data_IF_172575283884
#
_entry.id   IF_172575283884
#
_cell.length_a   1.000
_cell.length_b   1.000
_cell.length_c   1.000
_cell.angle_alpha   90.00
_cell.angle_beta   90.00
_cell.angle_gamma   90.00
#
_symmetry.space_group_name_H-M   'P 1'
#
loop_
_entity.id
_entity.type
_entity.pdbx_description
1 polymer ?
#
# COMPACT_ATOMS: atom_id res chain seq x y z
N UNK A 1 -34.71 -43.85 8.18
CA UNK A 1 -34.13 -43.01 9.41
C UNK A 1 -33.70 -41.91 8.31
N UNK A 2 -34.30 -40.61 8.33
CA UNK A 2 -33.57 -39.46 7.99
C UNK A 2 -32.35 -38.93 8.66
N UNK A 3 -31.49 -38.66 8.56
CA UNK A 3 -30.27 -38.51 9.38
C UNK A 3 -30.16 -37.01 9.09
N UNK A 4 -30.56 -36.87 10.28
CA UNK A 4 -30.52 -35.16 10.36
C UNK A 4 -28.94 -34.83 10.22
N UNK A 5 -28.86 -33.78 8.82
CA UNK A 5 -27.16 -32.87 9.06
C UNK A 5 -27.50 -32.30 10.26
N UNK A 6 -26.10 -31.96 10.73
CA UNK A 6 -25.53 -31.27 11.83
C UNK A 6 -26.07 -29.54 11.67
N UNK A 7 -26.95 -29.37 12.43
CA UNK A 7 -27.24 -27.89 11.94
C UNK A 7 -25.63 -26.90 11.71
N UNK A 8 -25.34 -26.66 10.70
CA UNK A 8 -24.17 -25.87 10.45
C UNK A 8 -24.43 -24.09 10.84
N UNK A 9 -23.80 -23.33 10.92
CA UNK A 9 -23.79 -22.34 10.79
C UNK A 9 -23.25 -21.25 9.87
N UNK A 10 -23.40 -20.57 9.29
CA UNK A 10 -22.69 -19.67 8.68
C UNK A 10 -21.65 -18.70 8.88
N UNK A 11 -20.40 -19.43 8.64
CA UNK A 11 -18.88 -18.42 8.94
C UNK A 11 -19.31 -16.72 8.68
N UNK A 12 -19.52 -16.01 7.95
CA UNK A 12 -20.06 -15.17 7.50
C UNK A 12 -20.97 -14.08 8.56
N UNK A 13 -22.04 -14.22 8.56
CA UNK A 13 -23.48 -14.20 9.43
C UNK A 13 -23.81 -14.98 11.24
N UNK A 14 -23.37 -16.12 11.13
CA UNK A 14 -23.07 -17.00 12.28
C UNK A 14 -24.89 -17.60 12.58
N UNK A 15 -25.45 -17.49 11.34
CA UNK A 15 -27.06 -18.07 11.46
C UNK A 15 -26.76 -19.35 10.58
N UNK A 16 -28.03 -20.13 11.33
CA UNK A 16 -27.66 -21.77 11.00
C UNK A 16 -28.57 -21.73 9.57
N UNK A 17 -28.40 -22.78 9.08
CA UNK A 17 -28.36 -23.00 7.93
C UNK A 17 -29.21 -24.66 7.85
N UNK A 18 -30.20 -24.11 6.80
CA UNK A 18 -31.35 -25.64 7.29
C UNK A 18 -31.27 -26.83 5.87
N UNK A 19 -30.84 -25.73 4.67
CA UNK A 19 -31.26 -26.18 3.46
C UNK A 19 -30.17 -26.95 2.39
N UNK A 20 -29.38 -25.77 2.55
CA UNK A 20 -28.19 -25.85 1.02
C UNK A 20 -26.84 -25.62 1.64
N UNK A 21 -26.22 -27.09 1.65
CA UNK A 21 -24.91 -26.95 1.26
C UNK A 21 -24.45 -26.94 0.05
N UNK A 22 -24.40 -25.77 -0.21
CA UNK A 22 -23.34 -25.13 -1.43
C UNK A 22 -21.89 -25.50 -1.67
N UNK A 23 -21.40 -26.17 -0.71
CA UNK A 23 -19.81 -26.99 -0.82
C UNK A 23 -19.51 -26.75 -2.58
N UNK A 24 -19.22 -25.46 -3.11
CA UNK A 24 -17.56 -25.52 -4.03
C UNK A 24 -16.41 -24.78 -3.15
N UNK A 25 -15.84 -25.35 -3.48
CA UNK A 25 -14.21 -24.72 -3.63
C UNK A 25 -14.32 -23.04 -3.68
N UNK A 26 -14.26 -22.30 -2.39
CA UNK A 26 -13.98 -23.09 -1.56
C UNK A 26 -14.98 -23.85 -0.01
N UNK A 27 -14.30 -24.40 0.70
CA UNK A 27 -14.71 -25.06 1.99
C UNK A 27 -15.29 -23.85 3.28
N UNK A 28 -15.82 -22.68 2.86
CA UNK A 28 -16.58 -21.93 3.65
C UNK A 28 -18.04 -22.53 3.70
N UNK A 29 -18.50 -22.35 4.85
CA UNK A 29 -20.21 -22.51 4.91
C UNK A 29 -21.17 -21.16 4.86
N UNK A 30 -21.57 -20.96 3.75
CA UNK A 30 -22.08 -19.62 3.15
C UNK A 30 -23.73 -20.15 3.15
N UNK A 31 -24.54 -19.25 3.99
CA UNK A 31 -25.96 -18.77 3.56
C UNK A 31 -25.94 -18.26 2.37
N UNK A 32 -26.98 -18.10 1.80
CA UNK A 32 -27.99 -17.59 0.34
C UNK A 32 -27.57 -16.15 0.55
N UNK A 33 -27.46 -15.33 1.55
CA UNK A 33 -27.06 -14.13 1.77
C UNK A 33 -25.81 -13.38 1.51
N UNK A 34 -25.29 -14.26 2.45
CA UNK A 34 -23.24 -13.97 2.46
C UNK A 34 -22.94 -14.50 1.21
N UNK A 35 -23.32 -15.79 0.84
CA UNK A 35 -22.49 -16.38 -0.41
C UNK A 35 -21.80 -15.26 -1.56
N UNK A 36 -22.85 -14.50 -2.42
CA UNK A 36 -22.30 -13.90 -3.36
C UNK A 36 -21.24 -12.83 -2.59
N UNK A 37 -21.20 -11.95 -1.34
CA UNK A 37 -20.52 -10.85 -1.06
C UNK A 37 -19.36 -11.31 -0.63
N UNK A 38 -19.23 -12.80 0.14
CA UNK A 38 -17.88 -13.26 0.43
C UNK A 38 -16.88 -13.67 -0.75
N UNK A 39 -17.75 -14.22 -1.47
CA UNK A 39 -17.24 -15.05 -2.92
C UNK A 39 -16.66 -14.27 -3.85
N UNK A 40 -17.14 -12.74 -3.54
CA UNK A 40 -16.72 -11.56 -4.66
C UNK A 40 -15.53 -11.15 -3.45
N UNK A 41 -15.52 -10.83 -2.61
CA UNK A 41 -14.56 -10.47 -1.66
C UNK A 41 -13.59 -11.20 -1.97
N UNK A 42 -12.32 -10.55 -1.25
CA UNK A 42 -10.84 -11.44 -0.87
C UNK A 42 -10.95 -12.43 0.45
N UNK A 43 -11.33 -13.57 0.19
CA UNK A 43 -11.61 -14.47 1.38
C UNK A 43 -10.81 -15.76 1.87
N UNK A 44 -9.90 -15.91 0.91
CA UNK A 44 -8.66 -16.90 1.18
C UNK A 44 -7.24 -15.95 0.97
N UNK A 45 -6.32 -16.59 2.06
CA UNK A 45 -4.87 -15.98 2.02
C UNK A 45 -4.72 -16.93 0.44
N UNK A 46 -3.90 -15.50 -0.19
CA UNK A 46 -3.01 -15.83 -1.25
C UNK A 46 -2.41 -17.28 -1.67
N UNK A 47 -1.93 -18.10 -2.61
CA UNK A 47 -0.64 -19.58 -2.64
C UNK A 47 0.55 -18.56 -2.87
N UNK A 48 0.57 -17.61 -3.15
CA UNK A 48 1.73 -16.87 -3.57
C UNK A 48 1.50 -15.56 -2.99
N UNK A 49 2.87 -14.54 -2.90
CA UNK A 49 2.83 -13.05 -3.18
C UNK A 49 3.57 -12.24 -3.51
N UNK A 50 4.20 -11.92 -4.43
CA UNK A 50 5.48 -11.70 -5.36
C UNK A 50 6.11 -12.52 -5.67
N UNK A 51 5.70 -13.58 -6.51
CA UNK A 51 6.27 -14.81 -6.56
C UNK A 51 6.91 -15.79 -5.58
N UNK A 52 6.49 -15.45 -3.94
CA UNK A 52 6.73 -16.25 -2.70
C UNK A 52 5.75 -17.06 -2.81
N UNK A 53 5.98 -18.62 -2.67
CA UNK A 53 4.93 -19.44 -1.68
C UNK A 53 5.00 -19.17 -0.62
N UNK A 54 3.56 -19.04 -0.55
CA UNK A 54 2.66 -19.01 1.26
C UNK A 54 2.86 -20.56 1.83
N UNK A 55 3.70 -21.05 2.71
CA UNK A 55 3.71 -22.44 3.11
C UNK A 55 2.80 -22.77 4.42
N UNK A 56 2.47 -21.27 5.18
CA UNK A 56 1.87 -21.09 6.30
C UNK A 56 0.92 -20.28 6.39
N UNK A 57 -0.70 -20.18 5.65
CA UNK A 57 -1.56 -19.67 5.43
C UNK A 57 -1.76 -19.49 7.38
N UNK A 58 -2.12 -19.81 8.10
CA UNK A 58 -2.35 -19.40 9.38
C UNK A 58 -1.13 -18.10 9.78
N UNK A 59 0.14 -18.70 9.65
CA UNK A 59 0.70 -17.16 10.42
C UNK A 59 0.94 -16.14 9.14
N UNK A 60 0.30 -16.38 7.75
CA UNK A 60 0.14 -15.38 6.91
C UNK A 60 -1.04 -14.84 7.08
N UNK A 61 -2.48 -15.35 7.56
CA UNK A 61 -3.44 -14.70 8.41
C UNK A 61 -3.42 -13.56 9.51
N UNK A 62 -2.37 -14.10 10.64
CA UNK A 62 -1.98 -13.38 11.58
C UNK A 62 -1.72 -12.27 11.27
N UNK A 63 -0.40 -12.35 10.46
CA UNK A 63 0.75 -11.09 9.88
C UNK A 63 -0.66 -10.17 9.24
N UNK A 64 -1.20 -10.49 8.20
CA UNK A 64 -2.46 -9.87 7.82
C UNK A 64 -3.19 -8.60 8.80
N UNK A 65 -3.62 -9.35 10.13
CA UNK A 65 -4.36 -8.87 10.93
C UNK A 65 -3.55 -8.12 11.80
N UNK A 66 -2.24 -8.44 11.96
CA UNK A 66 -1.49 -7.33 12.55
C UNK A 66 -1.18 -5.94 11.48
N UNK A 67 -1.22 -5.74 10.55
CA UNK A 67 -0.72 -4.93 9.74
C UNK A 67 -1.40 -4.13 8.82
N UNK A 68 -2.95 -4.23 9.32
CA UNK A 68 -4.17 -3.95 9.08
C UNK A 68 -4.58 -2.29 9.28
N UNK A 69 -3.52 -1.60 9.86
CA UNK A 69 -3.26 -0.24 10.73
C UNK A 69 -1.88 0.05 9.53
N UNK A 70 -1.39 0.14 9.30
CA UNK A 70 -0.51 0.51 8.06
C UNK A 70 -0.64 0.24 6.95
N UNK A 71 -0.93 1.70 6.49
CA UNK A 71 -0.70 2.28 4.70
C UNK A 71 0.75 1.97 4.20
N UNK A 72 0.33 1.96 2.97
CA UNK A 72 2.21 2.36 2.30
C UNK A 72 2.82 3.52 3.03
N UNK A 73 3.82 3.19 2.99
CA UNK A 73 5.34 3.99 3.32
C UNK A 73 4.78 5.12 2.16
N UNK A 74 4.70 6.47 2.22
CA UNK A 74 4.79 7.58 1.46
C UNK A 74 6.36 8.24 1.98
N UNK A 75 6.50 8.51 2.87
CA UNK A 75 7.78 9.17 3.28
C UNK A 75 9.21 8.11 3.59
N UNK A 76 10.12 8.97 3.85
CA UNK A 76 11.00 7.91 4.38
C UNK A 76 10.79 7.59 5.88
N UNK A 77 9.56 8.26 7.05
CA UNK A 77 9.74 9.03 8.20
C UNK A 77 8.39 7.75 8.01
N UNK A 78 7.67 7.24 7.49
CA UNK A 78 6.75 6.27 7.57
C UNK A 78 7.71 4.79 7.14
N UNK A 79 8.59 4.78 6.03
CA UNK A 79 8.91 3.83 6.32
C UNK A 79 10.25 3.79 7.18
N UNK A 80 10.61 4.34 8.07
CA UNK A 80 11.37 4.14 10.24
C UNK A 80 10.36 3.51 10.59
N UNK A 81 8.64 4.58 10.37
CA UNK A 81 7.57 3.61 11.81
C UNK A 81 7.29 2.21 11.29
N UNK A 82 7.25 2.07 9.93
CA UNK A 82 6.84 0.57 9.78
C UNK A 82 7.82 -0.55 10.21
N UNK A 83 9.21 -0.57 9.96
CA UNK A 83 10.41 -0.96 10.22
C UNK A 83 10.49 -1.36 11.68
N UNK A 84 10.10 0.17 12.34
CA UNK A 84 10.09 -0.11 13.52
C UNK A 84 9.12 -0.82 14.62
N UNK A 85 8.37 -1.26 13.60
CA UNK A 85 7.06 -1.81 14.36
C UNK A 85 7.51 -3.58 13.56
N UNK A 86 7.86 -3.68 12.31
CA UNK A 86 8.08 -5.10 12.37
C UNK A 86 8.80 -5.48 13.27
N UNK A 87 9.90 -4.79 13.40
CA UNK A 87 11.25 -5.10 14.41
C UNK A 87 10.52 -5.13 15.66
N UNK A 88 9.87 -4.76 16.10
CA UNK A 88 9.38 -4.60 17.53
C UNK A 88 9.05 -5.22 18.11
N UNK A 89 9.61 -5.84 19.28
CA UNK A 89 8.89 -6.41 20.46
C UNK A 89 7.61 -6.40 21.14
N UNK A 90 6.58 -7.16 21.39
CA UNK A 90 5.63 -6.76 22.10
C UNK A 90 5.61 -6.41 23.31
N UNK A 91 4.78 -5.35 24.00
CA UNK A 91 5.00 -4.96 25.08
C UNK A 91 5.06 -5.52 25.96
N UNK A 92 5.87 -5.84 26.86
CA UNK A 92 6.27 -6.50 28.31
C UNK A 92 8.08 -7.17 28.57
N UNK A 93 8.97 -6.76 27.39
CA UNK A 93 10.32 -6.80 27.50
C UNK A 93 10.70 -5.81 28.19
N UNK A 94 11.42 -5.96 29.36
CA UNK A 94 12.17 -5.06 30.13
C UNK A 94 13.67 -5.34 29.89
N UNK A 95 13.78 -4.81 28.19
CA UNK A 95 15.15 -5.30 27.71
C UNK A 95 15.64 -3.96 26.28
N UNK A 96 16.81 -3.46 26.32
CA UNK A 96 17.25 -2.73 25.40
C UNK A 96 16.89 -2.77 24.12
N UNK A 97 16.27 -1.41 23.59
CA UNK A 97 16.40 -1.83 22.11
C UNK A 97 16.85 -2.36 21.26
N UNK A 98 16.43 -3.49 20.49
CA UNK A 98 16.96 -4.19 19.81
C UNK A 98 18.31 -3.89 19.06
N UNK A 99 19.64 -4.23 18.87
CA UNK A 99 20.73 -3.79 17.57
C UNK A 99 19.98 -3.58 16.30
N UNK A 100 18.91 -4.31 16.08
CA UNK A 100 18.23 -3.60 14.34
C UNK A 100 17.75 -2.48 14.71
N UNK A 101 17.02 -2.24 15.58
CA UNK A 101 16.05 -1.05 16.01
C UNK A 101 16.72 0.39 16.26
N UNK A 102 18.15 -0.08 16.82
CA UNK A 102 19.18 1.03 17.18
C UNK A 102 19.43 1.33 15.79
N UNK A 103 20.17 0.61 14.91
CA UNK A 103 20.48 0.31 13.72
C UNK A 103 19.38 1.41 13.13
N UNK A 104 18.47 0.98 12.66
CA UNK A 104 17.31 1.42 12.19
C UNK A 104 16.75 3.18 12.36
N UNK A 105 17.06 3.47 14.03
CA UNK A 105 16.51 4.74 14.30
C UNK A 105 18.01 5.67 13.91
N UNK A 106 19.04 4.90 13.79
CA UNK A 106 20.42 5.89 14.03
C UNK A 106 20.27 6.57 12.19
N UNK A 107 20.44 5.16 11.15
CA UNK A 107 20.38 5.62 9.64
C UNK A 107 18.70 6.96 10.15
N UNK A 108 17.89 6.57 10.67
CA UNK A 108 16.84 7.11 9.72
C UNK A 108 17.40 8.22 10.69
N UNK A 109 17.71 8.90 11.47
CA UNK A 109 18.24 9.79 12.32
C UNK A 109 19.44 10.99 11.71
N UNK A 110 20.34 9.54 10.95
CA UNK A 110 21.55 10.41 10.86
C UNK A 110 21.39 11.50 9.67
N UNK A 111 20.34 10.53 8.61
CA UNK A 111 20.15 11.30 7.33
C UNK A 111 19.39 11.99 7.55
N UNK A 112 18.62 12.37 8.76
CA UNK A 112 17.23 13.17 8.40
C UNK A 112 16.79 14.54 9.49
N UNK A 113 18.13 14.27 10.31
CA UNK A 113 18.17 15.36 11.45
C UNK A 113 18.20 16.69 10.23
N UNK A 114 19.07 17.07 9.97
CA UNK A 114 18.84 18.17 9.17
C UNK A 114 18.12 18.85 8.57
N UNK A 115 16.91 17.63 7.93
CA UNK A 115 15.52 17.94 7.51
C UNK A 115 14.33 18.23 8.61
N UNK A 116 14.70 17.28 9.77
CA UNK A 116 13.50 16.73 10.15
C UNK A 116 13.83 17.25 11.61
N UNK A 117 13.17 18.01 12.46
CA UNK A 117 13.07 18.15 14.33
C UNK A 117 12.82 16.54 14.50
N UNK A 118 11.84 15.97 14.16
CA UNK A 118 11.67 14.55 14.24
C UNK A 118 13.01 13.33 14.43
N UNK A 119 13.63 13.86 13.30
CA UNK A 119 14.90 12.89 13.46
C UNK A 119 15.78 13.61 14.43
N UNK A 120 15.89 14.88 14.36
CA UNK A 120 16.97 15.33 15.10
C UNK A 120 16.99 14.91 16.40
N UNK A 121 15.20 15.08 17.09
CA UNK A 121 15.46 14.67 18.40
C UNK A 121 15.58 12.73 18.85
N UNK A 122 15.64 12.28 17.83
CA UNK A 122 16.11 10.70 17.48
C UNK A 122 17.19 10.88 17.40
N UNK A 123 18.14 11.57 17.26
CA UNK A 123 19.26 11.55 17.06
C UNK A 123 20.22 11.10 18.64
N UNK A 124 20.02 12.22 19.24
CA UNK A 124 20.64 11.90 20.85
C UNK A 124 19.81 10.98 21.40
N UNK A 125 18.67 10.60 21.02
CA UNK A 125 17.89 9.09 22.12
C UNK A 125 17.06 9.70 23.15
N UNK A 126 16.89 8.53 23.62
CA UNK A 126 15.87 8.79 24.96
C UNK A 126 16.18 9.69 25.52
N UNK A 127 17.31 9.97 26.19
CA UNK A 127 17.78 10.93 27.08
C UNK A 127 17.76 12.65 26.34
N UNK A 128 17.12 12.69 25.64
CA UNK A 128 17.23 14.24 24.99
C UNK A 128 16.06 14.78 25.18
N UNK A 129 15.93 15.56 25.92
CA UNK A 129 14.99 16.85 26.10
C UNK A 129 14.93 17.94 25.14
N UNK A 130 13.97 17.89 24.16
CA UNK A 130 14.12 18.85 23.20
C UNK A 130 13.84 20.29 23.74
N UNK A 131 13.08 20.52 24.73
CA UNK A 131 12.93 21.37 25.67
C UNK A 131 13.80 22.00 26.91
N UNK A 132 15.58 21.35 26.81
CA UNK A 132 16.36 21.76 27.78
C UNK A 132 17.36 22.17 26.66
N UNK A 133 17.95 23.43 27.48
CA UNK A 133 19.43 24.13 26.93
C UNK A 133 20.20 23.17 26.84
N UNK A 134 21.01 22.53 25.91
CA UNK A 134 21.88 21.77 26.18
C UNK A 134 23.06 22.20 25.28
N UNK A 135 24.50 22.45 26.28
CA UNK A 135 25.53 23.21 25.82
C UNK A 135 26.25 22.14 24.52
N UNK A 136 27.12 22.49 23.59
CA UNK A 136 27.49 22.01 22.99
C UNK A 136 28.34 20.30 22.98
N UNK A 137 28.87 20.32 24.59
CA UNK A 137 29.77 19.48 24.91
C UNK A 137 28.38 18.37 25.76
N UNK A 138 27.38 18.78 26.42
CA UNK A 138 26.51 17.83 26.25
C UNK A 138 25.61 17.14 25.46
N UNK A 139 25.44 17.87 24.55
CA UNK A 139 24.98 16.97 22.91
C UNK A 139 26.00 16.02 22.60
N UNK A 140 27.60 16.41 22.42
CA UNK A 140 28.26 15.77 22.45
C UNK A 140 28.56 13.92 23.21
N UNK A 141 28.22 14.39 23.82
CA UNK A 141 28.13 12.89 25.40
C UNK A 141 26.85 12.63 25.07
N UNK A 142 26.20 12.68 24.57
CA UNK A 142 24.65 12.40 24.52
C UNK A 142 24.47 12.01 22.66
N UNK A 143 25.49 12.19 21.82
CA UNK A 143 25.74 12.09 20.19
C UNK A 143 26.35 10.03 19.86
N UNK A 144 25.41 9.65 19.63
CA UNK A 144 25.74 8.06 19.36
C UNK A 144 27.17 7.47 18.70
N UNK A 145 27.55 8.77 18.37
CA UNK A 145 29.03 8.56 17.48
C UNK A 145 30.22 9.22 18.08
N UNK A 146 30.15 10.27 19.27
CA UNK A 146 31.29 10.41 19.81
C UNK A 146 32.30 11.31 18.81
N UNK A 147 32.16 12.11 17.62
CA UNK A 147 32.43 12.60 17.22
C UNK A 147 33.99 12.31 16.18
N UNK A 148 32.84 11.00 15.33
CA UNK A 148 34.07 10.17 14.28
C UNK A 148 33.42 10.20 13.66
N UNK A 149 32.74 10.72 13.10
CA UNK A 149 31.60 10.65 11.71
C UNK A 149 31.61 11.54 10.81
N UNK A 150 32.53 11.89 9.94
CA UNK A 150 32.73 13.51 9.25
C UNK A 150 30.65 14.07 9.00
N UNK A 151 29.87 13.02 8.69
CA UNK A 151 28.72 13.82 8.28
C UNK A 151 27.91 13.96 9.99
N UNK A 152 28.44 14.09 11.33
CA UNK A 152 27.79 14.24 12.11
C UNK A 152 28.45 15.44 12.72
N UNK A 153 29.63 15.89 12.47
CA UNK A 153 30.71 17.39 12.86
C UNK A 153 30.11 18.23 12.37
N UNK A 154 29.89 18.76 11.46
CA UNK A 154 29.06 19.63 10.69
C UNK A 154 27.55 19.55 9.40
N UNK A 155 26.58 19.15 10.06
CA UNK A 155 25.47 18.87 9.36
C UNK A 155 25.17 19.96 7.61
N UNK A 156 26.23 21.14 7.65
CA UNK A 156 25.81 21.88 6.65
C UNK A 156 26.55 21.36 5.64
N UNK A 157 27.43 20.58 5.73
CA UNK A 157 28.21 19.61 5.13
C UNK A 157 27.72 18.43 4.06
N UNK A 158 26.85 17.78 4.65
CA UNK A 158 25.51 16.92 4.22
C UNK A 158 24.85 17.60 3.47
N UNK A 159 23.99 18.38 3.82
CA UNK A 159 23.49 19.75 3.08
C UNK A 159 23.86 20.05 1.67
N UNK A 160 25.22 20.62 1.56
CA UNK A 160 25.67 21.25 0.45
C UNK A 160 25.94 19.88 -0.35
N UNK A 161 26.53 19.10 0.55
CA UNK A 161 27.12 17.47 -0.33
C UNK A 161 25.84 16.92 -1.74
N UNK A 162 24.78 16.93 -0.74
CA UNK A 162 23.80 16.36 -1.50
C UNK A 162 23.27 17.30 -2.59
N UNK A 163 23.17 18.80 -2.00
CA UNK A 163 22.35 19.62 -3.11
C UNK A 163 23.69 19.75 -4.94
N UNK A 164 24.76 19.62 -3.86
CA UNK A 164 25.67 19.48 -5.41
C UNK A 164 25.88 18.35 -6.03
N UNK A 165 25.51 17.15 -5.51
CA UNK A 165 25.37 15.69 -6.07
C UNK A 165 23.95 15.36 -6.80
N UNK A 166 22.87 16.43 -6.73
CA UNK A 166 21.88 16.39 -6.88
C UNK A 166 22.14 17.22 -8.03
N UNK A 167 22.63 18.38 -8.37
CA UNK A 167 22.73 18.94 -9.15
C UNK A 167 23.56 18.68 -10.37
N UNK A 168 24.38 17.58 -10.14
CA UNK A 168 25.43 17.06 -10.92
C UNK A 168 24.16 15.66 -11.58
N UNK A 169 23.42 15.16 -10.89
CA UNK A 169 22.87 14.18 -11.36
C UNK A 169 21.94 15.11 -12.50
N UNK A 170 21.09 16.15 -12.18
CA UNK A 170 19.92 16.83 -12.88
C UNK A 170 20.26 16.72 -14.08
N UNK A 171 22.01 17.79 -14.24
CA UNK A 171 22.61 17.59 -15.29
C UNK A 171 22.62 16.78 -16.43
N UNK A 172 23.07 15.69 -15.99
CA UNK A 172 23.48 14.57 -16.69
C UNK A 172 22.22 14.03 -17.15
N UNK A 173 20.68 13.94 -16.10
CA UNK A 173 19.52 13.16 -16.78
C UNK A 173 19.35 14.19 -17.95
N UNK A 174 19.20 15.81 -17.88
CA UNK A 174 18.58 16.80 -18.42
C UNK A 174 19.43 16.37 -20.19
N UNK A 175 20.65 16.01 -19.74
CA UNK A 175 21.50 15.77 -21.59
C UNK A 175 21.11 14.67 -21.81
N UNK A 176 20.93 13.67 -20.90
CA UNK A 176 20.42 12.34 -22.26
C UNK A 176 19.18 12.48 -22.52
N UNK A 177 18.05 13.29 -21.58
CA UNK A 177 17.01 13.35 -22.31
C UNK A 177 16.96 14.20 -23.11
N UNK A 178 17.65 14.95 -23.69
CA UNK A 178 17.40 15.93 -24.79
C UNK A 178 18.27 14.87 -25.84
N UNK A 179 19.15 14.28 -25.63
CA UNK A 179 19.63 13.42 -26.73
C UNK A 179 18.72 12.04 -27.15
N UNK A 180 18.04 11.61 -25.67
CA UNK A 180 16.75 10.89 -26.28
C UNK A 180 15.39 11.01 -27.54
N UNK A 181 15.56 12.53 -26.96
CA UNK A 181 14.55 12.93 -27.53
C UNK A 181 15.16 13.77 -29.55
N UNK A 182 16.17 13.77 -29.37
CA UNK A 182 16.90 14.06 -30.40
C UNK A 182 17.08 12.46 -31.33
N UNK A 183 17.72 11.37 -30.75
CA UNK A 183 17.42 10.14 -31.29
C UNK A 183 16.01 10.13 -31.29
N UNK A 184 14.70 9.87 -30.85
CA UNK A 184 13.75 9.95 -31.74
C UNK A 184 13.02 10.47 -32.59
N UNK A 185 13.62 12.08 -32.56
CA UNK A 185 13.15 12.78 -34.41
C UNK A 185 13.92 12.23 -35.39
N UNK A 186 15.07 11.95 -35.13
CA UNK A 186 16.24 11.58 -36.16
C UNK A 186 15.12 10.07 -37.14
N UNK A 187 14.89 9.48 -36.11
CA UNK A 187 14.35 7.30 -36.07
C UNK A 187 12.90 8.14 -36.49
N UNK A 188 12.25 9.04 -36.23
CA UNK A 188 10.97 9.41 -36.90
C UNK A 188 10.72 9.95 -38.49
N UNK A 189 12.09 10.70 -38.47
CA UNK A 189 12.31 11.24 -39.85
C UNK A 189 13.12 10.40 -40.47
N UNK A 190 13.56 8.97 -40.34
CA UNK A 190 13.80 8.22 -41.41
C UNK A 190 15.37 8.56 -41.44
N UNK A 191 16.09 9.07 -40.57
CA UNK A 191 17.03 9.02 -40.03
C UNK A 191 18.23 8.09 -39.14
N UNK A 192 17.45 6.85 -39.35
CA UNK A 192 17.88 5.84 -37.90
C UNK A 192 19.45 5.64 -38.23
N UNK A 193 19.94 5.80 -38.90
CA UNK A 193 21.67 5.01 -39.41
C UNK A 193 22.67 6.51 -38.38
N UNK A 194 21.83 7.61 -38.60
CA UNK A 194 22.38 9.02 -37.67
C UNK A 194 21.95 9.03 -36.43
N UNK A 195 20.92 8.29 -35.96
CA UNK A 195 20.41 8.67 -34.33
C UNK A 195 21.49 7.10 -33.89
N UNK A 196 21.77 6.29 -34.47
CA UNK A 196 22.50 5.51 -34.02
C UNK A 196 24.30 5.99 -33.85
N UNK A 197 24.46 7.04 -35.06
CA UNK A 197 25.67 8.19 -34.64
C UNK A 197 25.86 8.90 -33.93
N UNK A 198 24.84 9.48 -33.08
CA UNK A 198 24.55 10.49 -31.59
C UNK A 198 25.25 9.10 -30.67
N UNK A 199 26.99 9.74 -30.74
CA UNK A 199 27.39 9.36 -29.46
C UNK A 199 27.52 10.75 -28.59
N UNK A 200 28.03 9.95 -27.52
CA UNK A 200 28.45 10.75 -26.47
C UNK A 200 29.36 11.93 -25.90
N UNK A 201 29.35 12.72 -27.60
CA UNK A 201 30.40 14.01 -27.16
C UNK A 201 29.99 15.08 -26.43
N UNK A 202 29.20 15.27 -25.97
CA UNK A 202 28.52 16.42 -25.55
C UNK A 202 28.88 15.83 -23.42
N UNK A 203 29.84 14.98 -23.36
CA UNK A 203 29.62 14.39 -22.09
C UNK A 203 31.14 14.38 -21.43
N UNK A 204 32.50 15.02 -22.18
CA UNK A 204 33.43 14.82 -22.01
C UNK A 204 33.69 13.98 -20.87
N UNK A 205 34.90 13.08 -20.38
CA UNK A 205 34.96 12.56 -19.05
C UNK A 205 34.79 13.33 -18.22
N UNK A 206 34.40 13.80 -17.37
CA UNK A 206 34.86 14.48 -16.37
C UNK A 206 34.72 13.26 -14.73
N UNK A 207 35.68 14.24 -14.25
CA UNK A 207 36.09 13.61 -12.42
C UNK A 207 35.52 15.32 -12.27
N UNK A 208 34.67 14.73 -11.31
CA UNK A 208 33.38 15.32 -9.97
C UNK A 208 34.50 15.33 -9.07
N UNK A 209 34.67 16.42 -8.02
CA UNK A 209 35.49 16.12 -7.02
C UNK A 209 34.48 16.70 -6.01
N UNK A 210 33.78 16.37 -5.91
CA UNK A 210 32.56 16.25 -4.22
C UNK A 210 33.46 16.24 -3.14
N UNK A 211 33.72 17.00 -2.51
CA UNK A 211 34.59 17.41 -1.11
C UNK A 211 35.50 16.20 -0.95
N UNK A 212 36.77 15.54 -1.60
CA UNK A 212 37.28 14.64 -1.94
C UNK A 212 37.14 13.96 -2.06
N UNK A 213 35.51 13.76 -3.01
CA UNK A 213 35.26 11.87 -3.31
C UNK A 213 35.49 12.48 -4.41
N UNK A 214 36.21 11.79 -5.53
CA UNK A 214 36.52 11.68 -7.03
C UNK A 214 34.85 10.70 -7.70
N UNK A 215 34.08 11.01 -8.35
CA UNK A 215 33.53 10.54 -8.70
C UNK A 215 33.50 10.75 -10.94
N UNK A 216 33.93 9.38 -11.07
CA UNK A 216 34.01 9.62 -13.12
C UNK A 216 32.28 10.00 -13.20
N UNK A 217 32.48 10.68 -14.85
CA UNK A 217 30.85 10.40 -15.62
C UNK A 217 30.85 9.26 -15.44
N UNK A 218 31.53 8.41 -15.83
CA UNK A 218 31.22 6.60 -16.19
C UNK A 218 30.37 5.98 -14.88
N UNK A 219 30.93 6.23 -13.80
CA UNK A 219 30.38 5.76 -12.33
C UNK A 219 28.93 6.76 -12.64
N UNK A 220 28.78 7.59 -12.67
CA UNK A 220 27.04 8.45 -12.74
C UNK A 220 26.29 7.78 -13.62
N UNK A 221 26.99 7.66 -14.67
CA UNK A 221 26.18 6.93 -15.90
C UNK A 221 25.48 5.63 -15.51
N UNK A 222 26.32 4.49 -14.62
CA UNK A 222 25.76 3.08 -14.02
C UNK A 222 25.34 3.52 -13.23
N UNK A 223 25.13 4.41 -12.10
CA UNK A 223 23.90 4.43 -11.37
C UNK A 223 22.92 5.33 -11.70
N UNK A 224 22.22 6.09 -13.26
CA UNK A 224 21.27 7.15 -14.09
C UNK A 224 20.84 5.49 -14.49
N UNK A 225 21.44 4.35 -15.32
CA UNK A 225 21.03 3.23 -15.79
C UNK A 225 20.79 2.39 -14.85
N UNK A 226 21.16 1.50 -13.68
CA UNK A 226 20.79 1.15 -13.19
C UNK A 226 19.02 1.92 -12.45
N UNK A 227 18.95 3.51 -12.12
CA UNK A 227 17.57 3.52 -11.75
C UNK A 227 16.75 3.98 -13.41
N UNK A 228 17.22 3.89 -14.53
CA UNK A 228 16.87 3.71 -15.75
C UNK A 228 15.94 2.20 -15.57
N UNK A 229 16.70 1.15 -15.50
CA UNK A 229 16.69 -0.29 -15.41
C UNK A 229 15.31 -0.65 -14.72
N UNK A 230 15.10 -0.13 -13.14
CA UNK A 230 14.53 -0.93 -12.12
C UNK A 230 13.78 0.42 -11.59
N UNK A 231 12.34 -0.62 -11.16
CA UNK A 231 11.23 0.37 -11.00
C UNK A 231 11.51 0.82 -9.28
N UNK A 232 12.12 0.28 -8.45
CA UNK A 232 11.94 0.39 -6.84
C UNK A 232 13.68 1.19 -7.22
N UNK A 233 14.42 1.09 -7.92
CA UNK A 233 15.55 2.71 -7.26
C UNK A 233 15.11 3.96 -8.33
N UNK A 234 14.97 4.70 -7.42
CA UNK A 234 15.17 5.99 -7.54
C UNK A 234 16.26 6.71 -7.24
N UNK A 235 16.62 8.12 -8.03
CA UNK A 235 17.60 9.01 -8.20
C UNK A 235 17.82 9.05 -6.74
N UNK A 236 16.70 9.48 -5.76
CA UNK A 236 17.20 9.58 -4.16
C UNK A 236 18.19 8.49 -3.68
N UNK A 237 17.77 7.04 -3.77
CA UNK A 237 18.33 5.97 -3.29
C UNK A 237 19.84 6.27 -4.14
N UNK A 238 20.02 6.30 -5.37
CA UNK A 238 21.49 6.57 -5.88
C UNK A 238 22.15 7.45 -5.00
N UNK A 239 21.72 8.43 -4.88
CA UNK A 239 22.10 9.98 -4.38
C UNK A 239 22.52 9.35 -2.95
N UNK A 240 21.96 8.77 -1.72
CA UNK A 240 22.34 8.58 -0.61
C UNK A 240 23.06 7.17 -0.74
N UNK A 241 23.28 6.00 -1.75
CA UNK A 241 24.78 5.03 -2.29
C UNK A 241 25.95 6.06 -2.29
N UNK A 242 26.02 7.22 -3.49
CA UNK A 242 27.21 7.75 -3.13
C UNK A 242 27.35 8.65 -2.58
N UNK A 243 26.88 8.94 -1.49
CA UNK A 243 26.82 9.77 0.01
C UNK A 243 27.98 8.56 0.59
N UNK A 244 27.49 7.18 1.03
CA UNK A 244 27.21 6.51 1.54
C UNK A 244 28.84 6.10 0.98
N UNK A 245 29.42 6.13 -0.11
CA UNK A 245 30.41 5.76 -0.65
C UNK A 245 31.55 6.86 -0.39
N UNK A 246 30.71 8.24 -0.17
CA UNK A 246 31.61 9.28 -0.16
C UNK A 246 32.13 9.28 1.58
N UNK A 247 31.31 8.43 2.41
CA UNK A 247 32.19 8.44 3.86
C UNK A 247 32.32 7.05 4.06
N UNK A 248 32.56 6.60 2.77
CA UNK A 248 32.78 4.40 3.61
C UNK A 248 34.34 4.62 4.01
N UNK A 249 34.55 4.42 5.23
CA UNK A 249 35.87 4.24 5.63
C UNK A 249 36.53 2.56 5.64
N UNK A 250 35.42 2.14 5.19
CA UNK A 250 35.45 0.19 4.73
C UNK A 250 36.08 -0.20 3.54
N UNK A 251 36.22 1.15 2.75
CA UNK A 251 37.35 1.19 1.16
C UNK A 251 36.21 0.60 0.18
N UNK A 252 34.73 0.08 0.53
CA UNK A 252 33.94 -0.74 -0.63
C UNK A 252 33.90 0.10 -2.10
N UNK A 253 34.22 -0.34 -2.68
CA UNK A 253 34.05 0.36 -4.21
C UNK A 253 32.45 0.85 -4.86
N UNK A 254 32.27 1.99 -5.44
CA UNK A 254 30.75 2.54 -5.56
C UNK A 254 30.52 1.51 -6.91
N UNK A 255 30.86 0.94 -7.61
CA UNK A 255 30.98 -0.27 -8.60
C UNK A 255 30.27 -1.68 -7.65
N UNK A 256 30.50 -2.16 -6.24
CA UNK A 256 29.72 -2.95 -5.66
C UNK A 256 28.62 -2.76 -5.01
N UNK A 257 28.55 -1.09 -4.05
CA UNK A 257 27.68 -0.63 -3.73
C UNK A 257 26.31 -0.92 -4.64
N UNK A 258 26.43 -0.30 -6.01
CA UNK A 258 25.50 -0.57 -7.01
C UNK A 258 25.42 -2.03 -7.28
N UNK A 259 25.86 -2.58 -7.35
CA UNK A 259 25.95 -4.37 -7.65
C UNK A 259 25.15 -4.89 -6.77
N UNK A 260 25.17 -4.20 -5.75
CA UNK A 260 24.23 -5.09 -4.04
C UNK A 260 22.63 -4.61 -4.26
N UNK A 261 23.05 -3.14 -4.89
CA UNK A 261 21.54 -2.74 -5.24
C UNK A 261 20.63 -3.17 -6.26
N UNK A 262 21.39 -3.55 -7.43
CA UNK A 262 21.41 -4.19 -8.50
C UNK A 262 20.45 -5.60 -8.14
N UNK A 263 21.28 -6.39 -7.35
CA UNK A 263 20.74 -7.58 -6.87
C UNK A 263 19.74 -8.02 -6.02
N UNK A 264 19.21 -6.47 -5.85
CA UNK A 264 17.84 -6.76 -4.50
C UNK A 264 16.51 -5.78 -5.27
N UNK A 265 16.87 -5.24 -6.33
CA UNK A 265 15.72 -4.32 -7.16
C UNK A 265 15.15 -5.19 -8.32
N UNK A 266 15.91 -6.59 -8.35
CA UNK A 266 14.97 -7.43 -8.80
C UNK A 266 14.02 -8.29 -8.03
N UNK A 267 14.27 -8.32 -6.72
CA UNK A 267 12.68 -8.43 -6.22
C UNK A 267 12.20 -7.67 -5.34
N UNK A 268 12.65 -5.86 -5.43
CA UNK A 268 11.75 -5.26 -5.09
C UNK A 268 10.81 -4.78 -6.40
N UNK A 269 11.14 -5.10 -7.49
CA UNK A 269 10.77 -4.03 -8.47
C UNK A 269 9.22 -5.20 -8.99
N UNK A 270 8.97 -6.36 -8.03
CA UNK A 270 8.13 -6.84 -7.91
C UNK A 270 6.70 -6.23 -7.43
N UNK A 271 7.40 -5.48 -6.06
CA UNK A 271 6.85 -4.62 -5.50
C UNK A 271 5.61 -3.19 -5.80
N UNK A 272 5.82 -2.94 -6.60
CA UNK A 272 5.54 -1.84 -7.03
C UNK A 272 4.88 -0.83 -6.55
N UNK A 273 5.97 -0.43 -5.22
CA UNK A 273 5.55 0.52 -4.80
C UNK A 273 5.86 2.00 -5.30
N UNK A 274 5.10 2.74 -5.23
CA UNK A 274 4.80 4.07 -5.54
C UNK A 274 6.12 5.17 -5.26
N UNK A 275 6.42 4.60 -3.72
CA UNK A 275 7.20 5.32 -2.67
C UNK A 275 8.44 4.28 -2.33
N UNK A 276 9.62 3.73 -2.66
CA UNK A 276 10.22 2.91 -2.09
C UNK A 276 11.08 3.83 -1.50
N UNK A 277 12.16 3.15 -0.02
CA UNK A 277 12.79 4.22 0.70
C UNK A 277 14.45 4.53 -0.39
N UNK A 278 14.63 5.84 0.38
CA UNK A 278 15.60 6.14 -0.30
C UNK A 278 17.04 5.99 0.50
N UNK A 279 17.07 5.19 1.84
CA UNK A 279 17.94 4.78 2.74
C UNK A 279 18.48 3.57 2.30
N UNK A 280 19.53 3.49 1.61
CA UNK A 280 20.18 2.07 1.07
C UNK A 280 19.84 1.24 2.06
N UNK A 281 20.41 1.18 3.31
CA UNK A 281 20.14 0.40 4.81
C UNK A 281 18.55 0.29 4.47
N UNK A 282 17.43 0.62 4.58
CA UNK A 282 16.01 0.23 4.61
C UNK A 282 16.02 -0.56 3.43
N UNK A 283 16.34 -0.12 2.15
CA UNK A 283 16.08 -1.24 0.75
C UNK A 283 16.76 -2.73 0.97
N UNK A 284 18.26 -2.86 1.94
CA UNK A 284 18.52 -3.89 2.05
C UNK A 284 17.93 -4.84 2.96
N UNK A 285 17.54 -4.00 4.15
CA UNK A 285 16.71 -4.72 5.24
C UNK A 285 14.91 -5.15 4.45
N UNK A 286 14.66 -4.09 3.78
CA UNK A 286 13.30 -4.78 3.07
C UNK A 286 13.42 -6.06 1.96
N UNK A 287 14.70 -5.78 1.04
CA UNK A 287 14.69 -7.18 0.37
C UNK A 287 15.07 -8.50 1.45
N UNK A 288 15.97 -8.09 2.19
CA UNK A 288 16.41 -9.38 3.41
C UNK A 288 15.11 -9.35 4.42
N UNK A 289 13.79 -8.94 4.43
CA UNK A 289 12.73 -9.51 4.88
C UNK A 289 11.47 -10.11 3.92
N UNK A 290 11.55 -9.56 2.69
CA UNK A 290 11.10 -10.60 1.50
C UNK A 290 11.89 -11.68 1.49
N UNK A 291 12.84 -11.98 1.44
CA UNK A 291 13.38 -13.39 1.37
C UNK A 291 13.52 -14.14 1.96
N UNK A 292 13.28 -13.61 3.86
CA UNK A 292 13.38 -14.32 4.73
C UNK A 292 14.36 -14.18 5.59
N UNK A 293 15.15 -13.33 5.52
CA UNK A 293 16.52 -14.18 6.17
C UNK A 293 16.67 -13.39 7.62
N UNK A 294 15.96 -13.03 7.65
CA UNK A 294 15.29 -12.56 9.64
C UNK A 294 14.02 -13.49 9.66
N UNK A 295 13.82 -14.31 9.58
CA UNK A 295 12.96 -15.32 9.85
C UNK A 295 11.80 -15.17 9.48
N UNK A 296 11.10 -16.38 9.37
CA UNK A 296 9.21 -16.24 8.46
C UNK A 296 8.40 -15.83 9.41
N UNK A 297 7.77 -15.57 10.80
CA UNK A 297 7.34 -14.08 10.98
C UNK A 297 7.81 -13.02 10.24
N UNK A 298 8.76 -12.46 10.18
CA UNK A 298 9.16 -11.12 9.85
C UNK A 298 8.70 -11.31 8.59
N UNK A 299 9.37 -12.12 7.51
CA UNK A 299 8.72 -12.41 5.75
C UNK A 299 7.70 -11.88 5.81
N UNK A 300 6.46 -13.07 6.58
CA UNK A 300 5.30 -12.97 6.37
C UNK A 300 4.74 -11.98 7.05
N UNK A 301 5.26 -10.88 7.59
CA UNK A 301 4.55 -9.43 8.42
C UNK A 301 5.02 -8.38 7.25
N UNK A 302 5.94 -8.90 6.47
CA UNK A 302 6.67 -8.00 5.12
C UNK A 302 5.39 -8.00 3.93
N UNK A 303 5.40 -9.76 3.92
CA UNK A 303 4.51 -9.96 2.53
C UNK A 303 2.92 -9.76 2.94
N UNK A 304 2.69 -9.90 3.90
CA UNK A 304 0.90 -9.31 4.07
C UNK A 304 0.95 -8.11 4.25
N UNK A 305 1.82 -7.22 4.43
CA UNK A 305 1.96 -5.50 4.35
C UNK A 305 1.84 -5.43 2.71
N UNK A 306 2.80 -6.17 2.09
CA UNK A 306 2.47 -6.40 0.17
C UNK A 306 1.65 -6.33 0.13
N UNK A 307 1.07 -7.66 0.03
CA UNK A 307 -0.64 -7.66 -0.12
C UNK A 307 -1.39 -6.85 -0.29
N UNK A 308 -1.74 -6.49 1.44
CA UNK A 308 -2.49 -5.16 1.52
C UNK A 308 -2.48 -4.24 0.75
N UNK A 309 -1.02 -3.47 0.79
CA UNK A 309 -1.03 -2.20 -0.44
C UNK A 309 -1.74 -2.50 -1.54
N UNK A 310 -0.64 -3.35 -1.94
CA UNK A 310 -1.31 -3.82 -3.56
C UNK A 310 -3.08 -4.29 -3.83
N UNK A 311 -3.43 -4.66 -3.14
CA UNK A 311 -4.95 -4.92 -2.87
C UNK A 311 -5.80 -4.18 -2.57
N UNK A 312 -5.09 -3.12 -1.43
CA UNK A 312 -6.20 -2.19 -0.69
C UNK A 312 -7.40 -2.94 -0.20
N UNK A 313 -6.23 -3.84 0.62
CA UNK A 313 -7.49 -4.82 1.92
C UNK A 313 -8.39 -3.59 2.39
N UNK A 314 -9.77 -3.86 2.66
CA UNK A 314 -10.48 -3.07 3.52
C UNK A 314 -11.17 -4.25 4.91
N UNK A 315 -10.97 -4.56 5.78
CA UNK A 315 -12.00 -5.06 7.14
C UNK A 315 -13.54 -4.58 6.75
N UNK A 316 -13.52 -3.77 6.40
CA UNK A 316 -15.01 -3.34 6.06
C UNK A 316 -15.51 -3.82 4.75
N UNK A 317 -15.11 -4.64 4.07
CA UNK A 317 -15.19 -4.96 2.67
C UNK A 317 -14.60 -6.43 2.33
N UNK A 318 -13.55 -6.79 2.86
CA UNK A 318 -12.62 -8.02 2.42
C UNK A 318 -13.00 -9.37 3.83
N UNK A 319 -13.35 -10.26 3.01
CA UNK A 319 -13.76 -11.08 4.37
C UNK A 319 -12.19 -11.65 5.24
N UNK A 320 -11.26 -11.81 4.18
CA UNK A 320 -10.23 -12.55 5.19
C UNK A 320 -9.51 -11.56 5.94
N UNK A 321 -9.68 -10.34 6.01
CA UNK A 321 -9.10 -9.43 6.85
C UNK A 321 -10.30 -8.78 7.80
N UNK A 322 -11.70 -9.22 7.74
CA UNK A 322 -12.61 -8.41 9.15
C UNK A 322 -12.23 -8.60 10.06
N UNK A 323 -12.94 -7.61 10.85
CA UNK A 323 -13.34 -7.95 12.11
C UNK A 323 -14.81 -9.21 12.29
N UNK A 324 -14.10 -10.50 12.81
CA UNK A 324 -15.28 -11.15 12.58
C UNK A 324 -16.40 -11.03 13.31
N UNK A 325 -16.96 -10.44 14.49
CA UNK A 325 -18.10 -9.51 14.93
C UNK A 325 -18.77 -8.80 14.88
N UNK A 326 -17.67 -8.06 14.13
CA UNK A 326 -18.37 -6.65 13.91
C UNK A 326 -19.29 -7.17 12.35
N UNK A 327 -18.27 -7.63 11.58
CA UNK A 327 -18.79 -8.65 10.11
C UNK A 327 -20.01 -9.14 10.27
N UNK A 328 -20.07 -10.30 11.25
CA UNK A 328 -21.08 -11.07 11.27
C UNK A 328 -22.26 -10.49 12.03
N UNK A 329 -22.05 -9.60 12.74
CA UNK A 329 -23.28 -8.31 13.54
C UNK A 329 -23.78 -7.49 12.62
N UNK A 330 -23.52 -7.15 11.14
CA UNK A 330 -23.43 -6.41 9.91
C UNK A 330 -24.72 -7.08 9.62
N UNK A 331 -23.84 -8.24 8.90
CA UNK A 331 -25.02 -9.24 7.97
C UNK A 331 -26.44 -9.68 8.89
N UNK A 332 -26.16 -9.71 9.81
CA UNK A 332 -27.49 -10.39 10.51
C UNK A 332 -28.00 -9.29 10.84
N UNK A 333 -27.70 -7.62 10.85
CA UNK A 333 -28.62 -6.64 10.76
C UNK A 333 -29.50 -6.87 9.37
N UNK A 334 -28.55 -6.91 8.32
CA UNK A 334 -28.98 -6.65 6.74
C UNK A 334 -30.41 -8.09 6.56
N UNK A 335 -29.88 -9.12 7.11
CA UNK A 335 -31.32 -10.23 7.21
C UNK A 335 -32.18 -9.56 8.34
N UNK A 336 -31.85 -9.38 9.26
CA UNK A 336 -32.88 -8.48 10.21
C UNK A 336 -34.19 -7.75 9.03
N UNK A 337 -33.57 -6.79 8.58
CA UNK A 337 -34.33 -5.81 8.05
C UNK A 337 -35.09 -6.38 6.96
N UNK A 338 -34.22 -7.46 6.13
CA UNK A 338 -35.10 -8.10 5.07
C UNK A 338 -36.12 -8.72 5.30
N UNK A 339 -35.82 -9.86 6.65
CA UNK A 339 -36.72 -10.50 7.01
C UNK A 339 -38.38 -9.37 7.44
N UNK A 340 -37.75 -8.45 8.45
CA UNK A 340 -38.84 -7.13 8.84
C UNK A 340 -39.50 -6.89 7.69
N UNK A 341 -38.85 -6.59 6.43
CA UNK A 341 -39.42 -6.17 4.81
C UNK A 341 -40.94 -7.45 4.36
N UNK A 342 -40.68 -8.81 5.09
CA UNK A 342 -41.49 -9.74 4.50
C UNK A 342 -41.24 -10.10 2.74
N UNK A 343 -41.25 -11.87 2.99
CA UNK A 343 -41.23 -12.02 1.56
C UNK A 343 -41.78 -11.36 0.52
N UNK A 344 -43.08 -10.69 0.77
CA UNK A 344 -43.78 -10.20 -0.37
C UNK A 344 -43.00 -8.28 -0.99
N UNK A 345 -41.84 -8.19 0.13
CA UNK A 345 -41.39 -6.99 -0.28
C UNK A 345 -39.85 -7.47 -0.86
N UNK A 346 -39.24 -8.19 -0.21
CA UNK A 346 -37.45 -8.45 0.07
C UNK A 346 -37.68 -10.12 -0.58
N UNK A 347 -36.70 -10.63 -0.94
CA UNK A 347 -36.24 -11.80 -1.51
C UNK A 347 -34.65 -11.78 -2.02
N UNK A 348 -34.52 -13.05 -0.73
CA UNK A 348 -33.03 -13.58 -1.03
C UNK A 348 -32.67 -14.88 -2.10
N UNK A 349 -32.02 -14.55 -3.09
CA UNK A 349 -31.17 -15.48 -4.26
C UNK A 349 -30.22 -15.71 -4.33
N UNK A 350 -29.80 -16.85 -4.65
CA UNK A 350 -28.39 -17.49 -4.40
C UNK A 350 -27.20 -16.10 -4.91
N UNK A 351 -27.68 -15.16 -6.27
CA UNK A 351 -26.73 -14.09 -6.82
C UNK A 351 -27.06 -12.88 -6.35
N UNK A 352 -28.58 -12.68 -5.59
CA UNK A 352 -28.95 -11.05 -5.14
C UNK A 352 -29.41 -10.99 -4.30
N UNK A 353 -30.03 -9.61 -3.65
CA UNK A 353 -31.03 -9.39 -2.69
C UNK A 353 -32.20 -8.59 -3.79
N UNK A 354 -33.61 -8.65 -4.00
CA UNK A 354 -34.12 -8.38 -4.62
C UNK A 354 -35.49 -7.77 -3.36
N UNK A 355 -35.49 -6.07 -4.28
CA UNK A 355 -36.13 -5.52 -3.15
C UNK A 355 -37.43 -5.14 -3.76
N UNK A 356 -38.91 -4.74 -3.31
CA UNK A 356 -39.90 -3.66 -3.70
C UNK A 356 -40.03 -2.20 -3.05
N UNK A 357 -39.54 -1.88 -3.62
CA UNK A 357 -39.87 -0.30 -3.69
C UNK A 357 -41.62 0.07 -3.04
N UNK A 358 -42.24 0.95 -2.52
CA UNK A 358 -43.01 1.72 -2.24
C UNK A 358 -43.98 2.15 -3.68
N UNK A 359 -42.89 2.36 -4.15
CA UNK A 359 -43.71 2.96 -5.68
C UNK A 359 -43.69 1.37 -6.57
N UNK A 360 -43.86 -0.03 -6.07
CA UNK A 360 -44.08 -1.03 -6.58
C UNK A 360 -43.19 -1.40 -7.35
N UNK A 361 -42.22 -1.24 -7.84
CA UNK A 361 -41.18 -1.49 -8.47
C UNK A 361 -40.25 -2.07 -7.83
N UNK A 362 -39.51 -3.12 -8.27
CA UNK A 362 -38.95 -4.14 -8.06
C UNK A 362 -37.43 -4.04 -8.39
N UNK A 363 -36.68 -4.00 -7.40
CA UNK A 363 -34.96 -3.74 -7.32
C UNK A 363 -34.29 -5.17 -7.58
N UNK A 364 -32.87 -5.26 -8.26
CA UNK A 364 -31.75 -5.76 -8.02
C UNK A 364 -31.10 -5.39 -7.80
N UNK A 365 -30.53 -5.90 -6.03
CA UNK A 365 -28.52 -5.67 -5.62
C UNK A 365 -28.13 -6.69 -6.02
N UNK A 366 -26.75 -6.95 -6.04
CA UNK A 366 -25.80 -7.78 -6.80
C UNK A 366 -24.25 -7.18 -6.47
N UNK A 367 -23.44 -7.79 -6.26
CA UNK A 367 -22.59 -7.68 -5.59
C UNK A 367 -21.36 -6.79 -7.17
N UNK A 368 -21.10 -5.98 -7.33
CA UNK A 368 -20.06 -5.21 -8.11
C UNK A 368 -18.68 -6.14 -8.98
N UNK A 369 -18.71 -5.61 -10.01
CA UNK A 369 -17.58 -6.60 -11.12
C UNK A 369 -16.61 -5.60 -10.73
N UNK A 370 -16.70 -4.32 -11.21
CA UNK A 370 -15.76 -3.44 -11.05
C UNK A 370 -15.93 -2.32 -10.10
N UNK A 371 -15.39 -2.55 -8.87
CA UNK A 371 -15.61 -1.63 -7.39
C UNK A 371 -15.08 -0.60 -7.75
N UNK A 372 -15.37 0.68 -6.80
CA UNK A 372 -14.95 1.73 -6.50
C UNK A 372 -15.06 2.14 -5.07
N UNK A 373 -14.47 3.01 -4.06
CA UNK A 373 -14.59 3.10 -3.07
C UNK A 373 -15.64 3.24 -2.72
N UNK A 374 -17.11 3.55 -3.37
CA UNK A 374 -17.67 4.00 -2.47
C UNK A 374 -19.19 2.93 -3.05
N UNK A 375 -18.82 2.09 -4.27
CA UNK A 375 -19.59 1.13 -4.75
C UNK A 375 -19.36 -0.21 -4.51
N UNK A 376 -19.99 -0.92 -3.87
CA UNK A 376 -18.90 -2.78 -4.05
C UNK A 376 -20.63 -3.39 -4.43
N UNK A 377 -21.47 -2.52 -4.68
CA UNK A 377 -22.83 -3.45 -5.17
C UNK A 377 -23.02 -2.92 -6.76
N UNK A 378 -23.86 -3.54 -7.72
CA UNK A 378 -24.55 -2.85 -8.73
C UNK A 378 -26.44 -3.40 -8.40
N UNK A 379 -26.95 -1.92 -8.65
CA UNK A 379 -27.84 -1.86 -8.21
C UNK A 379 -28.83 -1.70 -10.04
N UNK A 380 -29.82 -2.35 -10.19
CA UNK A 380 -30.52 -2.39 -11.02
C UNK A 380 -32.30 -2.58 -11.15
N UNK A 381 -32.82 -2.12 -12.19
CA UNK A 381 -34.66 -2.50 -12.04
C UNK A 381 -34.53 -4.13 -12.31
N UNK A 382 -35.03 -4.74 -11.49
CA UNK A 382 -35.22 -6.11 -11.45
C UNK A 382 -36.30 -6.61 -13.44
N UNK A 383 -37.00 -6.07 -13.74
CA UNK A 383 -37.89 -6.02 -14.87
C UNK A 383 -36.95 -5.57 -16.28
N UNK A 384 -36.62 -3.87 -16.08
CA UNK A 384 -35.44 -4.16 -17.01
C UNK A 384 -34.08 -3.90 -16.84
N UNK A 385 -33.75 -4.33 -16.26
CA UNK A 385 -32.00 -4.53 -16.33
C UNK A 385 -31.44 -2.91 -16.68
N UNK A 386 -31.95 -1.96 -16.09
CA UNK A 386 -31.33 -0.56 -16.36
C UNK A 386 -31.02 -0.40 -15.07
N UNK A 387 -29.54 0.05 -15.18
CA UNK A 387 -28.37 0.30 -14.05
C UNK A 387 -29.09 1.67 -12.96
N UNK A 388 -28.91 1.82 -12.05
CA UNK A 388 -29.09 2.52 -10.92
C UNK A 388 -27.99 2.90 -9.88
N UNK A 389 -27.80 4.37 -10.21
CA UNK A 389 -26.50 4.87 -9.59
C UNK A 389 -26.98 5.23 -7.95
N UNK A 390 -26.23 4.26 -7.07
CA UNK A 390 -26.41 4.87 -5.10
C UNK A 390 -24.97 4.50 -4.99
N UNK A 391 -24.15 5.52 -4.48
CA UNK A 391 -23.27 5.53 -3.74
C UNK A 391 -23.47 5.67 -2.22
N UNK A 392 -22.93 5.31 -1.40
CA UNK A 392 -22.65 5.70 -0.17
C UNK A 392 -21.69 6.94 0.19
N UNK A 393 -22.09 7.73 0.97
CA UNK A 393 -21.46 8.89 1.29
C UNK A 393 -20.05 9.03 1.70
N UNK A 394 -18.71 9.28 1.38
CA UNK A 394 -17.60 9.21 1.95
C UNK A 394 -17.60 8.86 3.20
N UNK A 395 -18.56 9.74 4.08
CA UNK A 395 -17.94 8.97 5.86
C UNK A 395 -18.80 7.76 5.92
N UNK A 396 -19.31 7.01 5.18
CA UNK A 396 -19.51 5.47 5.45
C UNK A 396 -18.62 4.68 4.69
N UNK A 397 -17.84 5.18 4.24
CA UNK A 397 -17.09 3.98 3.09
C UNK A 397 -16.18 3.04 4.31
N UNK A 398 -16.06 3.13 5.38
CA UNK A 398 -15.42 2.19 6.36
C UNK A 398 -16.44 1.53 7.08
N UNK A 399 -17.69 1.57 7.04
CA UNK A 399 -18.96 0.91 7.67
C UNK A 399 -18.67 -0.42 6.79
N UNK A 400 -18.98 -1.49 7.80
CA UNK A 400 -19.29 -3.07 7.66
C UNK A 400 -19.76 -2.86 6.22
N UNK A 401 -19.86 -4.05 5.25
CA UNK A 401 -20.39 -4.10 3.57
C UNK A 401 -22.15 -4.27 4.14
N UNK A 402 -22.14 -5.18 5.64
CA UNK A 402 -23.76 -5.62 5.63
C UNK A 402 -24.41 -4.21 6.05
N UNK A 403 -23.43 -2.99 6.71
CA UNK A 403 -24.59 -1.82 7.05
C UNK A 403 -24.55 -0.96 5.60
N UNK A 404 -23.81 -1.27 5.10
CA UNK A 404 -23.87 -0.58 3.55
C UNK A 404 -25.18 -0.79 3.02
N UNK A 405 -24.90 -2.31 2.92
CA UNK A 405 -26.22 -3.11 2.39
C UNK A 405 -27.81 -3.30 2.84
N UNK A 406 -27.16 -2.64 4.15
CA UNK A 406 -28.97 -2.24 4.75
C UNK A 406 -28.89 -1.12 4.43
N UNK A 407 -28.36 0.08 4.47
CA UNK A 407 -28.89 1.72 3.59
C UNK A 407 -29.08 1.13 2.21
N UNK A 408 -28.87 0.61 1.42
CA UNK A 408 -29.40 0.63 -0.02
C UNK A 408 -30.42 -0.10 0.30
N UNK A 409 -30.59 -1.69 0.95
CA UNK A 409 -31.67 -2.34 0.92
C UNK A 409 -33.31 -1.27 1.62
N UNK A 410 -32.95 -0.46 2.73
CA UNK A 410 -33.90 0.83 3.00
C UNK A 410 -34.21 1.61 2.38
N UNK A 411 -33.16 1.94 1.66
CA UNK A 411 -33.63 3.09 0.30
C UNK A 411 -34.57 2.87 -0.28
N UNK A 412 -33.70 1.82 -1.30
CA UNK A 412 -34.97 1.31 -2.30
C UNK A 412 -36.45 0.73 -1.54
N UNK A 413 -36.50 0.37 -0.57
CA UNK A 413 -37.82 -0.05 0.19
C UNK A 413 -38.49 1.63 0.49
N UNK A 414 -37.64 2.65 0.22
CA UNK A 414 -38.62 3.86 0.85
C UNK A 414 -38.13 4.59 -0.66
N UNK A 415 -38.00 3.74 -1.79
CA UNK A 415 -38.02 4.68 -3.33
C UNK A 415 -38.48 5.77 -3.71
N UNK A 416 -40.21 5.88 -3.32
CA UNK A 416 -40.67 6.99 -3.20
C UNK A 416 -40.15 8.06 -2.63
N UNK A 417 -39.65 8.23 -1.11
CA UNK A 417 -39.40 8.79 -0.80
C UNK A 417 -37.88 9.27 -0.91
N UNK A 418 -36.81 9.02 -1.65
CA UNK A 418 -35.83 9.04 -2.47
C UNK A 418 -35.66 9.57 -4.07
N UNK A 419 -36.82 9.40 -4.83
CA UNK A 419 -36.80 9.60 -6.25
C UNK A 419 -36.38 10.98 -6.67
N UNK A 420 -36.77 11.85 -5.87
CA UNK A 420 -36.06 13.04 -6.06
C UNK A 420 -34.59 13.48 -5.92
N UNK A 421 -34.19 12.26 -4.92
CA UNK A 421 -32.67 12.57 -4.98
C UNK A 421 -31.55 11.63 -5.40
N UNK A 422 -32.22 10.39 -6.25
CA UNK A 422 -31.70 9.23 -6.78
C UNK A 422 -32.26 9.36 -8.08
N UNK A 423 -31.22 10.07 -9.30
CA UNK A 423 -31.63 10.42 -10.62
C UNK A 423 -32.08 9.43 -11.69
N UNK A 424 -31.31 8.22 -11.30
CA UNK A 424 -31.60 6.63 -12.07
C UNK A 424 -32.93 6.08 -11.63
N UNK A 425 -33.85 6.28 -10.15
CA UNK A 425 -35.13 6.07 -9.94
C UNK A 425 -36.22 6.92 -10.67
N UNK A 426 -35.63 7.58 -11.41
CA UNK A 426 -37.23 8.35 -12.35
C UNK A 426 -36.73 8.25 -13.48
N UNK A 427 -37.59 7.18 -14.13
CA UNK A 427 -37.74 7.11 -15.67
C UNK A 427 -37.67 8.58 -16.62
N UNK A 428 -38.52 9.40 -16.36
CA UNK A 428 -38.75 10.53 -16.72
C UNK A 428 -38.00 11.86 -17.27
N UNK A 429 -36.63 11.61 -15.72
CA UNK A 429 -35.58 12.38 -15.72
C UNK A 429 -34.76 11.76 -16.37
N UNK A 430 -34.62 10.79 -16.46
CA UNK A 430 -33.21 9.67 -17.49
C UNK A 430 -32.94 10.15 -18.69
N UNK A 431 -34.56 11.00 -19.32
CA UNK A 431 -34.41 11.86 -20.71
C UNK A 431 -33.92 13.04 -20.70
N UNK A 432 -33.63 13.79 -19.50
CA UNK A 432 -33.34 15.10 -19.30
C UNK A 432 -32.20 14.93 -18.80
N UNK A 433 -30.89 15.39 -19.60
CA UNK A 433 -29.45 15.27 -19.22
C UNK A 433 -28.68 16.03 -17.90
N UNK A 434 -27.89 15.25 -17.27
CA UNK A 434 -27.86 15.19 -16.03
C UNK A 434 -26.96 16.63 -15.36
N UNK A 435 -27.69 17.44 -14.63
CA UNK A 435 -26.62 18.37 -13.76
C UNK A 435 -26.47 17.63 -12.41
N UNK A 436 -25.41 17.44 -11.63
CA UNK A 436 -25.09 16.73 -10.33
C UNK A 436 -25.81 17.74 -9.36
N UNK A 437 -26.78 17.66 -8.30
CA UNK A 437 -26.52 18.06 -6.93
C UNK A 437 -26.67 17.52 -6.26
N UNK A 438 -25.62 18.09 -5.23
CA UNK A 438 -25.29 17.15 -3.78
C UNK A 438 -26.48 17.55 -2.89
N UNK A 439 -26.40 16.64 -2.15
CA UNK A 439 -27.43 16.24 -0.45
C UNK A 439 -26.59 16.77 0.80
N UNK A 440 -27.28 17.26 1.31
CA UNK A 440 -26.56 18.11 2.48
C UNK A 440 -25.57 16.55 3.69
#
# INVERSE_FOLDING_TARGET
MKQEKPNRKCESCRTEIKVLDLCQEPNLILCELCKPWVLSSIYQVPRRVIDIDIEDPSLFEISLKLTENFSSPSTESDWYKFLKFIFSKKSGSSDEESEMLTKIRLDYAGRNAIYSQEAHDLYYGPQFDPDADYSWDELEELSPYNGNHPFFDDPTVHFDFMADLNSIINRYIESLNTIEEEKRLLQENGWGGYAEQIIWNEIEPQIHNLYGTELSTSQFLECIDLVKSSRSVQYGLMAQVIFDFACDESKMSLESRINQISTRSEILDQFNSENPPTSPFYYHIIADLVQGKYGQNLQYLMLASLYQWQRTLRPSHSFLVRDENVWSKSFQLLRGIIDSLGLKRANIKSDKILIKGDSDTWYSIKPARFRTELQWWIVSNAKTGVGICIDILVPHKDLPLGDQLSSVVLALANDGSIVSEVSTLDPDRVFRGIQPVNML
#
